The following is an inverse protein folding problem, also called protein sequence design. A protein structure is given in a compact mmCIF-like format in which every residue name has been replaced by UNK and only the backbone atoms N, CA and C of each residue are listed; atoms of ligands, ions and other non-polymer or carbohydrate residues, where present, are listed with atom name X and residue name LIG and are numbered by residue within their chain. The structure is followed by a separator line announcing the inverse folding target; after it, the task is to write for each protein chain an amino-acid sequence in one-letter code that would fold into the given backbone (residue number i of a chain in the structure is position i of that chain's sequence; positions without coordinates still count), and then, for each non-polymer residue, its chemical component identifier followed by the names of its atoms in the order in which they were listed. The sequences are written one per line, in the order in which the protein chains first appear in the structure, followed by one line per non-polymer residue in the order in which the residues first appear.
data_IF_082236914447
#
_entry.id   IF_082236914447
#
_cell.length_a   1.000
_cell.length_b   1.000
_cell.length_c   1.000
_cell.angle_alpha   90.00
_cell.angle_beta   90.00
_cell.angle_gamma   90.00
#
_symmetry.space_group_name_H-M   'P 1'
#
loop_
_entity.id
_entity.type
_entity.pdbx_description
1 polymer ?
#
# COMPACT_ATOMS: atom_id res chain seq x y z
N UNK A 1 -37.32 -18.48 53.68
CA UNK A 1 -37.98 -19.13 52.63
C UNK A 1 -38.43 -17.90 51.62
N UNK A 2 -38.28 -18.98 50.23
CA UNK A 2 -39.30 -19.09 48.97
C UNK A 2 -38.39 -17.88 47.89
N UNK A 3 -38.39 -18.95 47.08
CA UNK A 3 -37.89 -18.71 45.87
C UNK A 3 -38.89 -18.10 44.89
N UNK A 4 -38.80 -17.70 43.80
CA UNK A 4 -39.31 -17.53 42.84
C UNK A 4 -38.64 -16.74 41.08
N UNK A 5 -38.25 -18.09 40.21
CA UNK A 5 -38.02 -17.40 38.72
C UNK A 5 -39.08 -18.60 38.60
N UNK A 6 -39.52 -18.72 37.09
CA UNK A 6 -39.25 -17.57 36.22
C UNK A 6 -40.50 -17.10 35.42
N UNK A 7 -40.95 -16.31 34.41
CA UNK A 7 -41.90 -16.53 33.39
C UNK A 7 -41.09 -16.24 31.45
N UNK A 8 -40.89 -17.46 30.87
CA UNK A 8 -41.11 -16.86 29.43
C UNK A 8 -42.44 -16.42 28.78
N UNK A 9 -42.58 -15.70 28.02
CA UNK A 9 -43.51 -15.49 26.64
C UNK A 9 -43.04 -15.36 25.82
N UNK A 10 -43.02 -16.68 25.19
CA UNK A 10 -43.40 -17.20 23.49
C UNK A 10 -44.83 -16.94 23.14
N UNK A 11 -45.40 -15.91 22.25
CA UNK A 11 -46.40 -16.40 21.46
C UNK A 11 -46.04 -16.35 19.97
N UNK A 12 -46.80 -16.73 19.52
CA UNK A 12 -46.80 -17.21 17.90
C UNK A 12 -47.66 -16.67 16.89
N UNK A 13 -47.38 -16.30 15.46
CA UNK A 13 -48.66 -16.78 14.32
C UNK A 13 -48.94 -15.66 13.69
N UNK A 14 -48.98 -15.83 12.36
CA UNK A 14 -50.04 -14.83 11.52
C UNK A 14 -49.63 -14.76 10.12
N UNK A 15 -49.37 -15.80 9.32
CA UNK A 15 -49.40 -15.57 7.66
C UNK A 15 -50.29 -14.61 7.35
N UNK A 16 -50.08 -14.00 6.49
CA UNK A 16 -50.65 -13.83 5.03
C UNK A 16 -50.31 -13.16 4.22
N UNK A 17 -50.80 -13.79 3.00
CA UNK A 17 -49.89 -13.61 1.99
C UNK A 17 -50.30 -12.63 0.79
N UNK A 18 -49.55 -12.00 -0.01
CA UNK A 18 -49.75 -11.02 -1.52
C UNK A 18 -49.17 -11.78 -2.17
N UNK A 19 -49.84 -12.63 -3.09
CA UNK A 19 -49.87 -12.61 -4.68
C UNK A 19 -49.62 -11.47 -5.45
N UNK A 20 -48.41 -10.69 -6.23
CA UNK A 20 -48.75 -9.88 -7.14
C UNK A 20 -47.56 -10.96 -8.12
N UNK A 21 -48.39 -10.89 -9.65
CA UNK A 21 -48.13 -11.15 -10.85
C UNK A 21 -47.49 -10.08 -11.67
N UNK A 22 -46.34 -10.64 -12.16
CA UNK A 22 -46.18 -10.59 -14.16
C UNK A 22 -45.54 -9.02 -13.86
N UNK A 23 -44.37 -8.53 -14.26
CA UNK A 23 -43.64 -7.66 -14.96
C UNK A 23 -42.69 -8.40 -15.90
N UNK A 24 -42.66 -8.83 -16.86
CA UNK A 24 -41.48 -9.14 -17.90
C UNK A 24 -40.82 -8.27 -18.35
N UNK A 25 -39.29 -8.10 -17.92
CA UNK A 25 -38.63 -7.47 -18.50
C UNK A 25 -37.62 -7.89 -19.15
N UNK A 26 -37.64 -8.44 -20.71
CA UNK A 26 -36.43 -9.30 -21.41
C UNK A 26 -35.25 -7.99 -21.42
N UNK A 27 -33.98 -8.87 -20.85
CA UNK A 27 -32.99 -7.59 -21.25
C UNK A 27 -31.81 -9.03 -21.64
N UNK A 28 -31.81 -9.08 -23.03
CA UNK A 28 -30.38 -9.85 -23.42
C UNK A 28 -29.25 -9.15 -23.91
N UNK A 29 -28.75 -9.80 -21.94
CA UNK A 29 -27.36 -9.30 -22.44
C UNK A 29 -26.70 -10.54 -22.42
N UNK A 30 -25.76 -10.67 -23.75
CA UNK A 30 -24.57 -12.04 -23.94
C UNK A 30 -24.25 -12.59 -22.91
N UNK A 31 -24.14 -13.31 -22.26
CA UNK A 31 -22.93 -14.41 -21.50
C UNK A 31 -21.98 -14.96 -22.79
N UNK A 32 -21.31 -14.38 -23.13
CA UNK A 32 -19.93 -15.52 -23.71
C UNK A 32 -19.69 -16.34 -22.91
N UNK A 33 -20.16 -17.09 -23.45
CA UNK A 33 -19.94 -18.60 -22.79
C UNK A 33 -18.23 -18.79 -23.53
N UNK A 34 -17.34 -19.36 -22.11
CA UNK A 34 -15.98 -19.83 -23.08
C UNK A 34 -16.37 -21.30 -23.20
N UNK A 35 -16.60 -21.67 -24.54
CA UNK A 35 -16.65 -22.95 -25.02
C UNK A 35 -15.37 -23.69 -24.68
N UNK A 36 -15.12 -24.51 -23.30
CA UNK A 36 -14.07 -25.64 -23.32
C UNK A 36 -14.36 -26.84 -25.00
N UNK A 37 -13.84 -26.22 -25.82
CA UNK A 37 -13.79 -27.41 -27.09
C UNK A 37 -12.65 -28.28 -26.74
N UNK A 38 -12.93 -29.51 -26.35
CA UNK A 38 -12.35 -30.76 -26.33
C UNK A 38 -11.94 -31.33 -27.50
N UNK A 39 -11.05 -30.83 -28.25
CA UNK A 39 -11.01 -30.48 -29.15
C UNK A 39 -9.48 -31.70 -29.60
N UNK A 40 -9.44 -32.91 -29.19
CA UNK A 40 -8.28 -33.46 -29.29
C UNK A 40 -7.74 -34.34 -30.47
N UNK A 41 -8.19 -34.18 -31.33
CA UNK A 41 -8.26 -34.62 -33.00
C UNK A 41 -7.92 -34.07 -34.12
N UNK A 42 -7.12 -33.49 -34.01
CA UNK A 42 -6.77 -32.27 -34.82
C UNK A 42 -5.32 -31.93 -35.66
N UNK A 43 -4.55 -32.71 -35.05
CA UNK A 43 -2.75 -32.55 -35.46
C UNK A 43 -2.04 -33.46 -35.87
N UNK A 44 -2.83 -34.22 -36.56
CA UNK A 44 -2.07 -35.75 -37.40
C UNK A 44 -2.23 -35.23 -39.18
N UNK A 45 -1.23 -34.19 -39.47
CA UNK A 45 -1.37 -34.56 -41.13
C UNK A 45 -0.99 -33.02 -41.67
N UNK A 46 0.19 -31.91 -40.88
CA UNK A 46 1.12 -31.44 -41.88
C UNK A 46 2.56 -31.66 -41.36
N UNK A 47 3.86 -31.59 -42.21
CA UNK A 47 4.68 -31.81 -41.39
C UNK A 47 5.25 -33.58 -41.31
N UNK A 48 5.04 -33.97 -42.81
CA UNK A 48 6.28 -35.04 -42.88
C UNK A 48 7.59 -34.90 -42.99
N UNK A 49 7.83 -34.48 -41.70
CA UNK A 49 9.37 -34.16 -41.96
C UNK A 49 10.52 -35.52 -42.49
N UNK A 50 10.68 -35.48 -43.79
CA UNK A 50 11.68 -36.40 -44.34
C UNK A 50 13.07 -36.21 -43.88
N UNK A 51 13.54 -37.13 -42.70
CA UNK A 51 15.06 -36.30 -42.34
C UNK A 51 15.52 -37.31 -43.29
N UNK A 52 16.15 -36.33 -44.27
CA UNK A 52 17.15 -36.68 -45.22
C UNK A 52 18.62 -36.66 -44.12
N UNK A 53 18.93 -37.37 -43.52
CA UNK A 53 19.98 -37.71 -42.53
C UNK A 53 20.93 -37.99 -43.99
N UNK A 54 21.46 -37.21 -44.61
CA UNK A 54 22.82 -37.01 -45.30
C UNK A 54 24.23 -37.19 -44.06
N UNK A 55 24.34 -38.53 -44.75
CA UNK A 55 26.09 -38.57 -43.75
C UNK A 55 26.99 -37.78 -43.92
N UNK A 56 26.80 -35.90 -43.44
CA UNK A 56 27.63 -35.18 -43.63
C UNK A 56 28.74 -36.03 -42.98
N UNK A 57 30.06 -35.86 -43.24
CA UNK A 57 31.37 -36.45 -42.71
C UNK A 57 31.44 -36.01 -41.42
N UNK A 58 31.23 -36.61 -40.59
CA UNK A 58 31.69 -36.24 -39.47
C UNK A 58 33.57 -35.94 -39.62
N UNK A 59 33.39 -34.36 -39.61
CA UNK A 59 34.82 -33.83 -39.19
C UNK A 59 34.85 -34.36 -37.81
N UNK A 60 35.98 -35.08 -37.35
CA UNK A 60 36.17 -34.85 -35.90
C UNK A 60 36.87 -33.62 -36.08
N UNK A 61 36.58 -32.73 -34.90
CA UNK A 61 37.11 -31.38 -34.66
C UNK A 61 38.04 -32.36 -33.64
N UNK A 62 39.41 -31.98 -34.15
CA UNK A 62 40.73 -32.32 -33.62
C UNK A 62 40.44 -31.52 -32.41
N UNK A 63 40.72 -32.19 -31.11
CA UNK A 63 40.65 -31.59 -29.96
C UNK A 63 41.96 -31.68 -29.55
N UNK A 64 41.97 -29.79 -30.13
CA UNK A 64 43.07 -29.28 -29.61
C UNK A 64 42.96 -28.64 -27.62
N UNK A 65 44.36 -29.63 -27.58
CA UNK A 65 44.34 -29.22 -25.59
C UNK A 65 44.36 -28.18 -25.36
N UNK A 66 43.87 -27.41 -23.91
CA UNK A 66 43.63 -26.02 -23.38
C UNK A 66 45.22 -25.79 -23.30
N UNK A 67 45.57 -24.58 -23.48
CA UNK A 67 46.55 -24.42 -22.49
C UNK A 67 46.40 -23.57 -21.34
N UNK A 68 47.63 -23.16 -20.51
CA UNK A 68 47.38 -23.11 -19.25
C UNK A 68 47.44 -21.90 -18.91
N UNK A 69 47.90 -21.01 -20.39
CA UNK A 69 46.95 -19.64 -20.34
C UNK A 69 46.09 -19.32 -20.57
N UNK A 70 45.13 -20.19 -21.82
CA UNK A 70 43.19 -20.30 -22.33
C UNK A 70 43.04 -19.83 -20.70
N UNK A 71 43.59 -20.82 -19.94
CA UNK A 71 42.29 -21.18 -18.86
C UNK A 71 42.59 -20.31 -17.34
N UNK A 72 43.82 -19.20 -17.68
CA UNK A 72 44.37 -18.15 -17.18
C UNK A 72 43.69 -17.23 -17.10
N UNK A 73 43.39 -16.64 -18.80
CA UNK A 73 42.37 -15.47 -19.46
C UNK A 73 41.19 -15.78 -19.19
N UNK A 74 40.64 -16.97 -18.67
CA UNK A 74 39.45 -17.51 -19.04
C UNK A 74 39.27 -16.85 -17.51
N UNK A 75 39.76 -16.97 -16.68
CA UNK A 75 39.36 -16.86 -14.83
C UNK A 75 39.68 -15.62 -14.58
N UNK A 76 40.42 -15.00 -15.48
CA UNK A 76 40.55 -12.91 -15.50
C UNK A 76 39.31 -12.53 -15.97
N UNK A 77 38.83 -12.88 -17.12
CA UNK A 77 37.48 -12.52 -18.01
C UNK A 77 36.35 -12.68 -17.08
N UNK A 78 36.60 -13.91 -16.66
CA UNK A 78 35.07 -14.59 -15.56
C UNK A 78 35.26 -13.85 -14.42
N UNK A 79 36.09 -13.44 -13.68
CA UNK A 79 36.26 -12.61 -12.45
C UNK A 79 36.13 -10.96 -12.54
N UNK A 80 36.83 -10.53 -13.33
CA UNK A 80 36.12 -9.22 -14.19
C UNK A 80 34.68 -9.39 -14.49
N UNK A 81 34.05 -10.19 -15.29
CA UNK A 81 32.60 -10.14 -15.30
C UNK A 81 31.60 -10.16 -14.33
N UNK A 82 32.27 -11.19 -13.21
CA UNK A 82 31.26 -11.01 -11.81
C UNK A 82 31.79 -10.21 -11.05
N UNK A 83 32.78 -9.32 -11.09
CA UNK A 83 32.62 -8.12 -10.57
C UNK A 83 31.47 -7.03 -10.53
N UNK A 84 31.24 -7.03 -12.10
CA UNK A 84 30.61 -6.44 -12.49
C UNK A 84 28.81 -6.63 -12.28
N UNK A 85 28.38 -7.91 -12.22
CA UNK A 85 27.33 -8.18 -11.56
C UNK A 85 27.15 -7.56 -10.04
N UNK A 86 28.15 -7.99 -9.53
CA UNK A 86 28.30 -7.64 -7.94
C UNK A 86 28.19 -6.05 -7.83
N UNK A 87 28.50 -5.72 -8.80
CA UNK A 87 27.88 -3.94 -8.35
C UNK A 87 26.32 -3.60 -8.86
N UNK A 88 26.33 -3.83 -9.62
CA UNK A 88 24.57 -4.01 -9.97
C UNK A 88 23.71 -4.92 -9.13
N UNK A 89 24.13 -5.67 -8.87
CA UNK A 89 23.35 -6.30 -7.39
C UNK A 89 23.10 -5.41 -6.42
N UNK A 90 24.28 -4.73 -6.35
CA UNK A 90 24.21 -3.59 -4.86
C UNK A 90 23.42 -2.64 -5.48
N UNK A 91 23.29 -2.09 -6.65
CA UNK A 91 22.57 -1.04 -7.13
C UNK A 91 21.19 -1.02 -6.92
N UNK A 92 21.17 -2.19 -7.37
CA UNK A 92 19.35 -3.07 -7.36
C UNK A 92 19.00 -2.90 -5.99
N UNK A 93 19.56 -3.32 -5.33
CA UNK A 93 19.02 -3.73 -3.80
C UNK A 93 18.62 -1.99 -3.36
N UNK A 94 19.90 -1.38 -3.65
CA UNK A 94 19.82 0.31 -2.86
C UNK A 94 18.50 1.02 -3.30
N UNK A 95 18.13 0.55 -4.75
CA UNK A 95 17.23 1.33 -5.81
C UNK A 95 15.75 0.82 -5.19
N UNK A 96 16.15 -0.79 -5.11
CA UNK A 96 14.63 -1.39 -4.51
C UNK A 96 14.49 -0.81 -2.60
N UNK A 97 15.24 -0.52 -1.99
CA UNK A 97 15.23 0.39 -1.00
C UNK A 97 14.63 1.56 -1.07
N UNK A 98 15.50 2.46 -1.65
CA UNK A 98 14.95 3.60 -1.83
C UNK A 98 13.03 3.82 -2.41
N UNK A 99 12.92 2.82 -2.85
CA UNK A 99 11.35 2.98 -3.45
C UNK A 99 10.54 2.49 -2.35
N UNK A 100 11.31 1.56 -1.48
CA UNK A 100 10.34 1.30 -0.38
C UNK A 100 10.35 2.43 0.28
N UNK A 101 10.87 2.92 0.91
CA UNK A 101 10.52 4.18 1.84
C UNK A 101 10.00 4.95 1.22
N UNK A 102 10.39 5.65 -0.19
CA UNK A 102 9.05 6.68 -0.60
C UNK A 102 7.57 6.10 -0.59
N UNK A 103 7.74 4.98 -0.94
CA UNK A 103 6.49 4.19 -0.79
C UNK A 103 5.68 4.01 1.10
N UNK A 104 6.32 4.28 1.57
CA UNK A 104 6.25 4.15 3.21
C UNK A 104 5.60 5.37 3.59
N UNK A 105 6.79 6.27 3.08
CA UNK A 105 6.55 8.21 3.35
C UNK A 105 5.21 8.67 2.68
N UNK A 106 4.50 8.14 1.71
CA UNK A 106 3.51 8.22 0.63
C UNK A 106 2.15 7.88 1.45
N UNK A 107 2.48 6.87 2.33
CA UNK A 107 1.71 5.88 3.03
C UNK A 107 1.05 6.78 4.15
N UNK A 108 2.31 7.02 4.97
CA UNK A 108 2.14 7.84 5.77
C UNK A 108 1.58 9.26 5.70
N UNK A 109 2.08 10.02 4.78
CA UNK A 109 1.48 10.83 4.62
C UNK A 109 -0.07 10.93 4.12
N UNK A 110 -0.75 10.40 3.61
CA UNK A 110 -2.05 9.88 2.91
C UNK A 110 -2.59 9.55 4.46
N UNK A 111 -2.47 9.03 5.00
CA UNK A 111 -2.80 7.75 6.63
C UNK A 111 -3.26 9.08 7.39
N UNK A 112 -2.27 9.93 7.58
CA UNK A 112 -2.50 11.65 8.80
C UNK A 112 -3.57 12.44 7.83
N UNK A 113 -3.56 12.20 6.30
CA UNK A 113 -5.01 12.91 5.37
C UNK A 113 -6.22 12.90 5.91
N UNK A 114 -5.80 11.16 5.85
CA UNK A 114 -7.51 10.37 5.92
C UNK A 114 -8.32 10.69 7.71
N UNK A 115 -6.79 10.74 8.58
CA UNK A 115 -7.47 11.39 9.87
C UNK A 115 -7.74 12.80 9.79
N UNK A 116 -7.09 13.72 9.53
CA UNK A 116 -7.67 14.88 9.62
C UNK A 116 -9.15 15.23 8.80
N UNK A 117 -9.34 14.18 7.20
CA UNK A 117 -11.23 13.98 7.12
C UNK A 117 -11.63 13.65 7.90
N UNK A 118 -11.22 13.01 8.62
CA UNK A 118 -11.90 11.87 9.54
C UNK A 118 -12.95 13.16 10.69
N UNK A 119 -11.15 13.72 11.26
CA UNK A 119 -11.58 14.88 12.24
C UNK A 119 -11.81 16.43 11.97
N UNK A 120 -12.49 16.47 10.65
CA UNK A 120 -12.93 17.80 9.60
C UNK A 120 -13.51 18.37 10.96
N UNK A 121 -12.45 19.74 11.23
CA UNK A 121 -12.83 20.78 12.49
C UNK A 121 -12.05 21.10 13.08
N UNK A 122 -11.14 19.97 13.29
CA UNK A 122 -10.46 20.04 14.54
C UNK A 122 -9.02 21.58 14.21
N UNK A 123 -8.56 21.58 12.96
CA UNK A 123 -8.59 23.24 12.83
C UNK A 123 -6.66 23.04 13.21
N UNK A 124 -6.50 24.09 13.76
CA UNK A 124 -5.35 24.51 14.73
C UNK A 124 -4.17 23.48 15.33
N UNK A 125 -5.69 22.13 15.90
CA UNK A 125 -4.56 21.81 16.56
C UNK A 125 -4.35 20.17 15.93
N UNK A 126 -4.13 20.15 14.47
CA UNK A 126 -3.49 19.35 13.74
C UNK A 126 -2.08 19.76 13.42
N UNK A 127 -1.75 21.56 13.52
CA UNK A 127 -0.86 21.94 13.36
C UNK A 127 0.61 21.73 14.82
N UNK A 128 1.44 21.10 14.06
CA UNK A 128 2.80 20.45 14.81
C UNK A 128 3.29 21.66 15.40
N UNK A 129 3.38 22.75 15.20
CA UNK A 129 4.12 23.98 15.40
C UNK A 129 3.30 24.62 16.94
N UNK A 130 1.86 23.98 16.84
CA UNK A 130 1.12 24.12 18.12
C UNK A 130 2.17 23.44 19.30
N UNK A 131 2.39 22.73 19.08
CA UNK A 131 2.68 21.69 20.32
C UNK A 131 4.59 22.16 20.67
N UNK A 132 5.25 22.09 21.29
CA UNK A 132 6.04 22.95 21.90
C UNK A 132 7.42 21.76 22.04
N UNK A 133 7.38 20.78 21.34
CA UNK A 133 7.44 18.68 21.33
C UNK A 133 6.66 17.81 21.01
N UNK A 134 6.79 16.82 21.03
CA UNK A 134 5.93 15.83 20.44
C UNK A 134 4.95 16.02 21.21
N UNK A 135 4.12 15.68 20.48
CA UNK A 135 2.44 15.79 20.92
C UNK A 135 1.98 14.79 21.80
N UNK A 136 0.57 14.89 22.67
CA UNK A 136 0.52 13.77 23.87
C UNK A 136 -0.46 12.94 23.19
N UNK A 137 -0.21 11.54 23.77
CA UNK A 137 -1.14 10.42 23.52
C UNK A 137 -2.12 10.62 24.57
N UNK A 138 -3.53 10.70 23.99
CA UNK A 138 -4.74 10.91 24.95
C UNK A 138 -5.37 9.33 24.72
N UNK A 139 -4.97 8.41 24.62
CA UNK A 139 -5.49 7.15 23.92
C UNK A 139 -6.73 6.78 23.42
N UNK A 140 -6.98 8.02 22.65
CA UNK A 140 -8.48 8.06 22.11
C UNK A 140 -8.86 6.94 21.05
N UNK A 141 -7.66 6.31 20.64
CA UNK A 141 -7.99 4.77 19.57
C UNK A 141 -8.17 3.77 20.58
N UNK A 142 -8.78 2.45 20.05
CA UNK A 142 -8.43 1.15 20.83
C UNK A 142 -7.42 0.57 20.26
N UNK A 143 -6.63 0.26 21.46
CA UNK A 143 -5.38 -0.61 21.38
C UNK A 143 -5.86 -2.25 21.89
N UNK A 144 -4.80 -3.22 21.07
CA UNK A 144 -5.20 -4.71 21.65
C UNK A 144 -5.07 -4.61 23.22
N UNK A 145 -6.31 -4.84 23.34
CA UNK A 145 -6.31 -5.60 24.66
C UNK A 145 -7.20 -3.62 25.69
N UNK A 146 -7.62 -2.94 24.89
CA UNK A 146 -7.72 -1.73 25.82
C UNK A 146 -9.19 -0.79 24.79
N UNK A 147 -10.36 -0.53 25.16
CA UNK A 147 -10.96 0.69 24.63
C UNK A 147 -10.27 2.31 24.46
N UNK A 148 -10.61 2.45 23.56
CA UNK A 148 -10.10 4.17 23.58
C UNK A 148 -11.38 4.69 24.58
N UNK A 149 -10.40 6.00 24.79
CA UNK A 149 -10.90 6.97 25.33
C UNK A 149 -11.75 8.13 25.01
N UNK A 150 -12.77 8.62 25.63
CA UNK A 150 -13.70 9.76 24.53
C UNK A 150 -12.76 10.63 24.52
N UNK A 151 -12.46 11.40 23.45
CA UNK A 151 -11.15 12.38 23.22
C UNK A 151 -12.78 14.02 22.70
N UNK A 152 -12.12 14.80 22.70
CA UNK A 152 -12.48 16.15 22.21
C UNK A 152 -11.85 15.73 20.65
N UNK A 153 -12.55 16.74 19.75
CA UNK A 153 -12.09 17.04 18.67
C UNK A 153 -10.39 17.33 18.70
N UNK A 154 -10.05 18.55 19.83
CA UNK A 154 -8.51 18.43 19.56
C UNK A 154 -7.66 17.33 20.53
N UNK A 155 -8.03 16.79 21.09
CA UNK A 155 -7.48 15.99 21.78
C UNK A 155 -7.70 14.29 20.89
N UNK A 156 -8.45 14.48 20.28
CA UNK A 156 -7.96 13.77 19.35
C UNK A 156 -7.23 13.43 18.07
N UNK A 157 -7.14 15.04 17.75
CA UNK A 157 -5.72 15.32 16.67
C UNK A 157 -4.52 15.64 17.63
N UNK A 158 -4.42 15.76 18.61
CA UNK A 158 -2.83 15.79 19.22
C UNK A 158 -2.78 14.08 19.51
N UNK A 159 -3.28 13.44 19.89
CA UNK A 159 -3.40 11.92 19.92
C UNK A 159 -2.99 11.22 18.28
N UNK A 160 -3.85 11.46 17.44
CA UNK A 160 -3.60 11.39 16.12
C UNK A 160 -2.07 11.63 15.53
N UNK A 161 -1.57 12.87 15.88
CA UNK A 161 -0.04 13.06 15.64
C UNK A 161 0.80 12.54 16.16
N UNK A 162 0.56 11.94 17.87
CA UNK A 162 1.40 11.71 18.71
C UNK A 162 1.63 10.08 17.83
N UNK A 163 0.52 9.05 17.52
CA UNK A 163 0.56 7.85 17.01
C UNK A 163 0.93 8.01 15.64
N UNK A 164 1.06 9.18 15.19
CA UNK A 164 1.43 9.08 13.47
C UNK A 164 3.24 9.29 13.20
N UNK A 165 3.40 10.18 14.46
CA UNK A 165 5.04 10.85 14.36
C UNK A 165 5.12 9.44 14.78
N UNK A 166 5.53 8.45 15.74
CA UNK A 166 5.66 7.56 16.43
C UNK A 166 5.87 6.16 14.62
N UNK A 167 4.43 6.07 14.41
CA UNK A 167 4.46 5.27 13.34
C UNK A 167 5.77 5.84 12.04
N UNK A 168 5.68 6.99 12.03
CA UNK A 168 7.16 7.66 10.61
C UNK A 168 8.47 6.97 11.36
N UNK A 169 8.29 7.18 12.53
CA UNK A 169 9.59 6.85 13.67
C UNK A 169 10.17 5.36 13.12
N UNK A 170 9.07 4.51 13.14
CA UNK A 170 9.48 2.84 13.55
C UNK A 170 9.50 2.41 11.76
N UNK A 171 9.01 3.46 10.70
CA UNK A 171 8.82 3.35 9.14
C UNK A 171 10.09 3.53 8.76
N UNK A 172 10.84 5.05 8.67
CA UNK A 172 11.55 5.60 8.32
C UNK A 172 12.90 5.65 8.95
N UNK A 173 13.96 5.78 8.24
CA UNK A 173 15.53 6.32 9.06
C UNK A 173 15.56 7.78 9.52
N UNK A 174 16.17 8.20 10.49
CA UNK A 174 16.45 9.48 11.19
C UNK A 174 17.57 9.98 10.28
N UNK A 175 17.17 11.12 10.16
CA UNK A 175 18.50 12.46 9.99
C UNK A 175 19.32 12.99 10.77
N UNK A 176 20.74 12.25 10.54
CA UNK A 176 21.74 12.50 11.49
C UNK A 176 21.72 11.03 12.82
N UNK A 177 21.66 11.92 13.68
CA UNK A 177 21.55 11.70 15.00
C UNK A 177 20.04 11.80 15.39
N UNK A 178 19.31 12.37 14.71
CA UNK A 178 17.88 12.49 15.06
C UNK A 178 16.95 11.34 14.71
N UNK A 179 15.49 11.55 14.99
CA UNK A 179 14.62 11.14 14.52
C UNK A 179 14.01 11.63 12.84
N UNK A 180 13.56 11.02 12.37
CA UNK A 180 12.94 11.37 11.02
C UNK A 180 11.95 12.49 10.67
N UNK A 181 11.87 13.31 10.45
CA UNK A 181 11.22 14.89 10.53
C UNK A 181 9.34 14.26 10.01
N UNK A 182 8.93 14.43 11.26
CA UNK A 182 7.07 14.72 10.47
C UNK A 182 6.35 15.30 10.66
N UNK A 183 6.19 16.56 10.22
CA UNK A 183 5.14 18.41 10.24
C UNK A 183 3.89 18.01 9.63
N UNK A 184 3.03 18.43 10.55
CA UNK A 184 1.47 19.11 10.01
C UNK A 184 1.83 20.76 9.87
N UNK A 185 1.58 21.54 9.03
CA UNK A 185 1.11 23.16 8.81
C UNK A 185 -0.22 23.21 8.73
N UNK A 186 -1.27 23.65 9.32
CA UNK A 186 -2.18 23.88 8.97
C UNK A 186 -2.44 25.89 8.53
N UNK A 187 -3.06 25.77 7.36
CA UNK A 187 -3.23 27.32 6.95
C UNK A 187 -4.81 27.40 6.89
N UNK A 188 -4.98 28.47 7.86
CA UNK A 188 -6.60 28.86 8.37
C UNK A 188 -7.07 29.67 6.88
N UNK A 189 -8.34 28.89 6.69
CA UNK A 189 -9.02 29.36 5.27
C UNK A 189 -10.31 29.24 4.70
N UNK A 190 -10.88 29.40 4.06
CA UNK A 190 -11.77 28.98 3.19
C UNK A 190 -11.91 28.46 1.88
N UNK A 191 -11.48 27.21 1.62
CA UNK A 191 -11.24 26.08 2.10
C UNK A 191 -9.95 26.01 3.33
N UNK A 192 -9.64 25.38 3.98
CA UNK A 192 -9.16 25.09 4.96
C UNK A 192 -7.90 24.06 4.19
N UNK A 193 -6.47 24.52 4.57
CA UNK A 193 -5.82 23.92 3.96
C UNK A 193 -3.93 23.29 4.93
N UNK A 194 -3.96 21.85 4.51
CA UNK A 194 -2.70 21.25 5.72
C UNK A 194 -2.10 20.69 4.86
N UNK A 195 -0.81 21.31 4.95
CA UNK A 195 0.41 20.59 4.52
C UNK A 195 1.10 19.53 5.40
N UNK A 196 1.05 18.31 4.96
CA UNK A 196 1.62 17.28 5.75
C UNK A 196 3.23 16.60 4.88
N UNK A 197 4.32 16.89 5.62
CA UNK A 197 5.54 16.70 5.31
C UNK A 197 6.56 15.32 6.03
N UNK A 198 6.84 14.82 5.54
CA UNK A 198 7.62 14.03 6.33
C UNK A 198 9.37 13.97 5.25
N UNK A 199 10.26 13.63 6.35
CA UNK A 199 11.77 13.37 5.80
C UNK A 199 12.60 12.76 6.58
N UNK A 200 13.40 12.00 5.41
CA UNK A 200 14.26 10.86 6.25
C UNK A 200 15.42 11.39 5.43
N UNK A 201 16.49 10.54 5.89
CA UNK A 201 18.39 10.43 5.72
C UNK A 201 17.71 9.14 4.70
N UNK A 202 18.51 8.99 3.63
CA UNK A 202 19.21 7.82 3.22
C UNK A 202 20.40 8.09 2.53
N UNK A 203 21.65 6.88 2.97
CA UNK A 203 23.22 7.09 3.35
C UNK A 203 23.75 7.46 2.20
N UNK A 204 23.13 7.73 0.84
CA UNK A 204 23.65 7.70 -0.48
C UNK A 204 23.44 9.05 -1.25
N UNK A 205 22.46 10.07 0.13
CA UNK A 205 22.64 11.30 -0.37
C UNK A 205 23.10 12.74 0.80
N UNK A 206 23.38 13.41 0.21
CA UNK A 206 23.82 14.65 1.48
C UNK A 206 22.58 15.03 2.44
N UNK A 207 21.75 15.10 1.15
CA UNK A 207 20.42 16.08 2.05
C UNK A 207 19.58 15.03 2.06
N UNK A 208 18.62 15.24 3.20
CA UNK A 208 17.24 14.73 3.34
C UNK A 208 16.20 14.58 2.31
N UNK A 209 15.84 13.67 1.91
CA UNK A 209 14.62 13.13 1.39
C UNK A 209 13.41 13.88 2.22
N UNK A 210 12.78 14.45 1.40
CA UNK A 210 11.39 15.21 1.96
C UNK A 210 10.03 14.74 0.86
N UNK A 211 8.91 14.27 1.76
CA UNK A 211 7.96 13.90 1.09
C UNK A 211 6.78 14.80 1.13
N UNK A 212 5.94 15.62 0.85
CA UNK A 212 4.85 16.63 1.39
C UNK A 212 3.41 16.17 0.42
N UNK A 213 2.23 16.38 1.40
CA UNK A 213 1.24 16.30 0.29
C UNK A 213 0.50 17.39 0.71
N UNK A 214 -0.45 18.37 -0.04
CA UNK A 214 -1.68 19.14 0.79
C UNK A 214 -2.54 19.16 0.36
N UNK A 215 -3.62 19.07 2.15
CA UNK A 215 -4.84 18.66 1.61
C UNK A 215 -6.00 19.73 1.94
N UNK A 216 -6.80 20.01 1.33
CA UNK A 216 -7.80 20.92 0.81
C UNK A 216 -9.50 20.89 1.27
N UNK A 217 -9.45 21.31 2.80
CA UNK A 217 -10.82 20.76 3.18
C UNK A 217 -11.75 21.66 2.70
N UNK A 218 -12.86 21.30 1.81
CA UNK A 218 -13.73 22.41 1.65
C UNK A 218 -14.84 22.64 2.83
N UNK A 219 -15.10 23.79 2.52
CA UNK A 219 -16.62 23.85 3.65
C UNK A 219 -17.62 23.41 3.33
N UNK A 220 -17.94 22.19 4.69
CA UNK A 220 -19.17 21.99 4.40
C UNK A 220 -20.53 22.49 3.85
N UNK A 221 -21.26 22.12 2.87
CA UNK A 221 -22.15 22.69 2.22
C UNK A 221 -23.38 22.35 3.03
N UNK A 222 -23.79 23.53 4.02
CA UNK A 222 -24.48 23.71 4.95
C UNK A 222 -26.13 23.53 4.45
N UNK A 223 -26.73 23.22 3.84
CA UNK A 223 -28.01 23.12 2.75
C UNK A 223 -28.52 24.40 3.46
N UNK A 224 -28.85 25.38 3.23
CA UNK A 224 -29.47 26.67 3.78
C UNK A 224 -31.23 25.80 3.89
N UNK A 225 -31.49 25.78 5.30
CA UNK A 225 -32.70 24.56 5.71
C UNK A 225 -33.65 26.17 5.04
N UNK A 226 -34.02 26.14 3.72
CA UNK A 226 -35.19 27.15 4.08
C UNK A 226 -36.45 27.36 4.75
N UNK A 227 -36.23 28.59 5.60
CA UNK A 227 -37.22 28.78 6.60
C UNK A 227 -38.73 28.82 5.56
N UNK A 228 -40.20 28.31 5.96
CA UNK A 228 -41.28 29.22 5.40
C UNK A 228 -41.19 30.25 5.64
#
# INVERSE_FOLDING_TARGET
MRRARPRSNRRPGGRTGARRRGAAFGARGRHAQCRTTSGLDGWRSVVSVRAVISPESRRFFRSRGVSLVEVLVALVVLSVGMLGVAVLFVQSVRSSRSALLRTQAVNLVSDMGDRIRANAGAGAAYDTSTYGGVPASHGCAQTVGGSGSNCTPAQLAEDDLARWMEAVREALPGIGDGPPRAVVEYFPGRPEVYRISVAWHEPSEEQPFEYHADIVLAPRQVAAAGGP
#
